data_IF_875797476029
#
_entry.id   IF_875797476029
#
_cell.length_a   1.000
_cell.length_b   1.000
_cell.length_c   1.000
_cell.angle_alpha   90.00
_cell.angle_beta   90.00
_cell.angle_gamma   90.00
#
_symmetry.space_group_name_H-M   'P 1'
#
loop_
_entity.id
_entity.type
_entity.pdbx_description
1 polymer ?
#
# COMPACT_ATOMS: atom_id res chain seq x y z
N UNK A 1 7.49 11.67 12.98
CA UNK A 1 7.45 11.81 11.22
C UNK A 1 7.06 10.30 10.87
N UNK A 2 6.99 9.07 11.30
CA UNK A 2 6.39 7.94 10.45
C UNK A 2 5.17 7.62 10.91
N UNK A 3 4.64 7.99 11.97
CA UNK A 3 2.93 8.19 12.67
C UNK A 3 2.33 9.48 11.46
N UNK A 4 2.86 10.32 11.03
CA UNK A 4 2.60 11.38 10.43
C UNK A 4 2.36 11.02 8.97
N UNK A 5 3.82 10.41 8.23
CA UNK A 5 3.47 9.33 7.08
C UNK A 5 2.52 8.72 6.82
N UNK A 6 2.09 7.55 7.83
CA UNK A 6 0.92 7.17 7.93
C UNK A 6 -0.17 7.30 7.65
N UNK A 7 -0.48 8.45 8.03
CA UNK A 7 -1.71 9.16 8.43
C UNK A 7 -1.98 10.32 7.61
N UNK A 8 -1.05 11.17 6.54
CA UNK A 8 -0.83 11.41 5.57
C UNK A 8 -0.98 10.56 4.21
N UNK A 9 -0.33 9.31 4.42
CA UNK A 9 -1.13 8.57 3.22
C UNK A 9 -2.31 8.02 3.30
N UNK A 10 -2.58 7.54 4.41
CA UNK A 10 -4.09 7.05 4.60
C UNK A 10 -5.05 8.24 4.19
N UNK A 11 -4.80 9.38 4.99
CA UNK A 11 -5.72 10.20 4.22
C UNK A 11 -5.86 10.76 2.81
N UNK A 12 -4.51 10.82 2.40
CA UNK A 12 -4.63 11.46 1.17
C UNK A 12 -5.19 9.80 0.07
N UNK A 13 -4.53 8.90 0.20
CA UNK A 13 -5.09 7.61 -0.60
C UNK A 13 -6.45 7.74 -0.10
N UNK A 14 -7.36 7.78 1.06
CA UNK A 14 -8.50 7.78 0.99
C UNK A 14 -9.66 9.08 0.70
N UNK A 15 -8.64 9.91 0.60
CA UNK A 15 -9.34 11.06 -0.37
C UNK A 15 -9.59 11.16 -1.56
N UNK A 16 -8.59 10.72 -2.56
CA UNK A 16 -7.99 10.18 -3.92
C UNK A 16 -9.40 9.32 -4.53
N UNK A 17 -9.25 7.73 -3.53
CA UNK A 17 -9.77 6.85 -3.50
C UNK A 17 -11.74 6.64 -3.63
N UNK A 18 -11.99 7.57 -2.52
CA UNK A 18 -13.33 8.28 -2.23
C UNK A 18 -14.25 9.09 -2.71
N UNK A 19 -13.25 10.32 -3.00
CA UNK A 19 -13.64 11.23 -3.47
C UNK A 19 -13.39 12.07 -4.81
N UNK A 20 -11.98 11.89 -5.32
CA UNK A 20 -11.13 12.56 -6.10
C UNK A 20 -11.27 11.87 -7.25
N UNK A 21 -11.24 10.19 -7.41
CA UNK A 21 -11.18 9.69 -8.43
C UNK A 21 -12.44 9.21 -8.92
N UNK A 22 -13.78 8.90 -8.00
CA UNK A 22 -14.69 8.84 -8.69
C UNK A 22 -15.61 9.79 -9.35
N UNK A 23 -15.45 11.05 -9.00
CA UNK A 23 -15.66 12.44 -9.70
C UNK A 23 -15.15 12.05 -10.43
N UNK A 24 -13.61 12.44 -10.66
CA UNK A 24 -13.35 11.90 -12.35
C UNK A 24 -13.23 11.40 -13.26
N UNK A 25 -13.94 10.08 -12.96
CA UNK A 25 -13.89 8.89 -13.88
C UNK A 25 -15.36 9.68 -14.02
N UNK A 26 -16.74 9.68 -13.53
CA UNK A 26 -17.88 9.86 -13.77
C UNK A 26 -18.08 11.11 -14.91
N UNK A 27 -16.84 11.74 -14.66
CA UNK A 27 -17.19 12.74 -15.69
C UNK A 27 -16.44 12.77 -16.75
N UNK A 28 -14.96 12.02 -17.10
CA UNK A 28 -14.59 11.55 -18.46
C UNK A 28 -14.86 10.31 -18.70
N UNK A 29 -15.47 9.34 -18.26
CA UNK A 29 -15.24 7.78 -18.44
C UNK A 29 -17.06 7.55 -18.05
N UNK A 30 -17.80 7.48 -19.47
CA UNK A 30 -19.05 7.70 -18.91
C UNK A 30 -19.45 6.04 -18.88
N UNK A 31 -18.59 5.01 -19.19
CA UNK A 31 -18.83 3.76 -18.93
C UNK A 31 -18.83 3.24 -17.34
N UNK A 32 -17.51 4.18 -16.45
CA UNK A 32 -17.55 4.07 -15.36
C UNK A 32 -18.71 4.42 -14.73
N UNK A 33 -19.69 5.67 -14.83
CA UNK A 33 -20.91 5.95 -14.12
C UNK A 33 -21.96 4.67 -14.53
N UNK A 34 -22.08 4.33 -15.49
CA UNK A 34 -23.06 2.61 -15.79
C UNK A 34 -22.57 1.60 -14.60
N UNK A 35 -21.18 1.87 -14.21
CA UNK A 35 -20.90 0.43 -12.99
C UNK A 35 -21.93 0.25 -11.77
N UNK A 36 -22.21 -0.67 -11.52
CA UNK A 36 -22.60 -0.75 -10.18
C UNK A 36 -21.60 -0.65 -8.96
N UNK A 37 -22.34 -0.14 -8.13
CA UNK A 37 -21.81 0.08 -6.73
C UNK A 37 -20.65 -0.76 -6.64
N UNK A 38 -20.71 -1.66 -6.35
CA UNK A 38 -19.85 -3.08 -5.94
C UNK A 38 -18.59 -2.94 -7.01
N UNK A 39 -18.82 -3.09 -8.04
CA UNK A 39 -17.59 -2.85 -8.86
C UNK A 39 -16.56 -1.78 -9.56
N UNK A 40 -17.81 -0.49 -8.79
CA UNK A 40 -16.39 1.04 -8.78
C UNK A 40 -16.15 0.74 -7.83
N UNK A 41 -16.43 0.17 -6.35
CA UNK A 41 -15.21 0.55 -4.92
C UNK A 41 -14.51 -0.57 -5.34
N UNK A 42 -14.31 -1.87 -6.36
CA UNK A 42 -13.32 -2.77 -6.54
C UNK A 42 -12.72 -2.13 -7.51
N UNK A 43 -13.09 -1.36 -8.39
CA UNK A 43 -12.19 -0.49 -9.38
C UNK A 43 -11.11 0.58 -8.92
N UNK A 44 -11.37 1.07 -7.71
CA UNK A 44 -10.95 2.53 -7.54
C UNK A 44 -10.45 2.24 -6.41
N UNK A 45 -10.40 0.82 -5.59
CA UNK A 45 -9.47 0.20 -5.14
C UNK A 45 -8.11 -0.66 -5.30
N UNK A 46 -8.74 -1.34 -6.87
CA UNK A 46 -7.47 -1.55 -7.52
C UNK A 46 -6.50 -0.34 -7.97
N UNK A 47 -7.31 0.26 -8.22
CA UNK A 47 -6.33 1.72 -9.15
C UNK A 47 -5.53 2.02 -7.53
N UNK A 48 -6.03 2.33 -6.87
CA UNK A 48 -5.60 2.48 -5.46
C UNK A 48 -4.06 1.85 -5.03
N UNK A 49 -4.28 0.40 -5.43
CA UNK A 49 -3.17 -0.75 -4.84
C UNK A 49 -2.58 -0.36 -5.71
N UNK A 50 -2.61 -0.43 -6.92
CA UNK A 50 -1.53 0.00 -8.77
C UNK A 50 -0.99 1.30 -8.24
N UNK A 51 -1.42 2.23 -7.92
CA UNK A 51 -0.60 3.47 -7.69
C UNK A 51 0.41 3.42 -6.54
N UNK A 52 -0.13 2.47 -5.12
CA UNK A 52 0.76 2.48 -4.00
C UNK A 52 1.82 1.50 -3.96
N UNK A 53 1.80 0.49 -4.92
CA UNK A 53 2.61 -0.43 -4.81
C UNK A 53 3.81 -0.45 -6.27
N UNK A 54 3.40 0.18 -6.97
CA UNK A 54 4.12 1.43 -7.86
C UNK A 54 5.28 1.92 -6.81
N UNK A 55 4.60 2.90 -6.45
CA UNK A 55 5.31 4.03 -5.89
C UNK A 55 5.67 3.31 -4.69
N UNK A 56 6.11 2.47 -3.65
CA UNK A 56 6.63 1.34 -2.88
C UNK A 56 7.78 0.90 -3.43
N UNK A 57 7.39 0.11 -4.62
CA UNK A 57 8.06 -0.90 -5.38
C UNK A 57 9.22 0.24 -6.01
N UNK A 58 9.42 1.54 -6.27
CA UNK A 58 10.23 2.20 -7.29
C UNK A 58 10.86 2.90 -5.53
N UNK A 59 10.14 2.69 -5.02
CA UNK A 59 11.26 3.46 -3.38
C UNK A 59 12.11 2.41 -3.13
N UNK A 60 11.65 0.98 -2.92
CA UNK A 60 12.02 0.65 -2.51
C UNK A 60 13.06 -0.14 -3.10
N UNK A 61 13.63 -0.18 -4.61
CA UNK A 61 14.70 -0.18 -5.61
C UNK A 61 15.41 0.80 -5.42
N UNK A 62 15.55 2.07 -5.27
CA UNK A 62 16.06 2.95 -5.38
C UNK A 62 17.12 3.06 -3.88
N UNK A 63 16.35 2.34 -2.55
CA UNK A 63 16.81 2.20 -1.42
C UNK A 63 18.00 1.12 -1.71
N UNK A 64 17.44 -0.23 -2.11
CA UNK A 64 18.47 -1.16 -2.64
C UNK A 64 19.50 -0.43 -3.21
N UNK A 65 19.53 0.41 -4.32
CA UNK A 65 20.71 0.98 -5.27
C UNK A 65 21.33 1.56 -4.02
N UNK A 66 20.57 3.06 -3.26
CA UNK A 66 21.70 3.60 -2.73
C UNK A 66 22.28 3.52 -1.87
N UNK A 67 21.38 2.77 -0.94
CA UNK A 67 21.96 2.52 0.99
C UNK A 67 22.22 1.05 0.72
N UNK A 68 23.85 1.16 0.33
CA UNK A 68 25.19 0.28 0.49
C UNK A 68 25.39 -1.16 1.64
N UNK A 69 24.22 -0.01 2.84
CA UNK A 69 24.35 -1.09 4.01
C UNK A 69 22.79 -1.79 4.55
N UNK A 70 22.39 -2.07 3.22
CA UNK A 70 21.08 -2.92 2.93
C UNK A 70 21.57 -3.68 2.67
N UNK A 71 22.29 -4.83 3.56
CA UNK A 71 22.68 -6.19 3.32
C UNK A 71 22.15 -7.34 3.87
N UNK A 72 21.88 -8.47 3.39
CA UNK A 72 21.77 -10.12 4.76
C UNK A 72 21.89 -10.14 5.81
N UNK A 73 23.66 -9.56 6.08
CA UNK A 73 24.32 -10.09 6.61
C UNK A 73 24.39 -8.76 7.73
N UNK A 74 23.42 -7.76 7.79
CA UNK A 74 23.67 -6.59 8.76
C UNK A 74 21.81 -6.83 9.23
N UNK A 75 21.80 -7.02 10.41
CA UNK A 75 20.66 -7.12 11.84
C UNK A 75 20.08 -6.32 12.07
N UNK A 76 20.89 -4.61 12.49
CA UNK A 76 20.67 -3.89 13.17
C UNK A 76 21.05 -2.43 12.21
N UNK A 77 20.52 -1.92 11.25
CA UNK A 77 20.69 -0.57 11.00
C UNK A 77 19.43 0.31 10.65
N UNK A 78 19.54 1.67 10.91
CA UNK A 78 18.27 2.66 10.78
C UNK A 78 18.41 2.67 9.27
N UNK A 79 17.66 2.32 7.81
CA UNK A 79 17.59 2.62 7.05
C UNK A 79 16.12 3.76 6.75
N UNK A 80 16.82 5.15 6.47
CA UNK A 80 15.43 5.99 6.40
C UNK A 80 14.36 6.08 5.11
N UNK A 81 15.03 4.96 4.47
CA UNK A 81 13.80 5.16 2.97
C UNK A 81 13.00 3.74 2.92
N UNK A 82 13.80 2.68 3.40
CA UNK A 82 12.99 1.59 4.33
C UNK A 82 11.77 1.93 4.66
N UNK A 83 11.95 2.30 6.57
CA UNK A 83 11.23 3.05 6.53
C UNK A 83 10.04 3.93 6.44
N UNK A 84 10.50 4.94 5.93
CA UNK A 84 9.89 5.77 5.44
C UNK A 84 8.90 4.76 4.47
N UNK A 85 9.18 3.88 3.47
CA UNK A 85 8.57 2.88 2.57
C UNK A 85 7.53 2.10 3.48
N UNK A 86 7.65 1.52 4.42
CA UNK A 86 6.76 0.86 6.03
C UNK A 86 6.14 1.41 6.52
N UNK A 87 6.20 2.80 6.44
CA UNK A 87 5.07 3.82 6.70
C UNK A 87 4.02 4.26 5.76
N UNK A 88 4.88 4.03 4.69
CA UNK A 88 3.52 4.45 3.06
C UNK A 88 2.66 3.37 3.25
N UNK A 89 3.31 2.14 3.07
CA UNK A 89 2.99 0.53 3.26
C UNK A 89 1.25 0.90 4.55
N UNK A 90 2.03 1.00 5.75
CA UNK A 90 0.98 0.86 6.52
C UNK A 90 -0.38 1.70 6.39
N UNK A 91 0.17 2.98 6.10
CA UNK A 91 -0.85 4.01 5.68
C UNK A 91 -1.86 3.43 4.76
N UNK A 92 -1.37 3.10 3.92
CA UNK A 92 -2.13 2.19 2.72
C UNK A 92 -3.00 0.76 2.96
N UNK A 93 -2.39 0.08 3.84
CA UNK A 93 -3.02 -1.17 4.70
C UNK A 93 -4.34 -0.50 5.36
N UNK A 94 -3.76 0.57 6.33
CA UNK A 94 -4.92 1.01 7.04
C UNK A 94 -6.26 1.56 6.20
N UNK A 95 -6.04 1.72 5.54
CA UNK A 95 -7.29 2.70 4.32
C UNK A 95 -7.92 1.48 3.53
N UNK A 96 -7.11 0.75 3.07
CA UNK A 96 -7.61 -0.62 2.38
C UNK A 96 -8.33 -1.27 3.52
N UNK A 97 -7.73 -1.79 4.64
CA UNK A 97 -8.52 -2.47 5.47
C UNK A 97 -9.66 -1.69 5.59
N UNK A 98 -10.00 -0.40 6.10
CA UNK A 98 -11.01 0.12 6.20
C UNK A 98 -12.16 -0.13 4.90
N UNK A 99 -11.70 0.60 3.75
CA UNK A 99 -12.54 -0.10 2.77
C UNK A 99 -13.02 -1.80 2.78
N UNK A 100 -12.46 -2.69 2.61
CA UNK A 100 -12.37 -3.41 3.17
C UNK A 100 -13.57 -3.82 4.06
N UNK A 101 -13.59 -3.14 5.22
CA UNK A 101 -14.60 -3.32 6.53
C UNK A 101 -16.44 -2.98 5.94
N UNK A 102 -16.38 -1.25 5.34
CA UNK A 102 -17.17 -0.57 5.21
C UNK A 102 -17.73 -1.53 3.61
N UNK A 103 -17.38 -2.20 3.01
CA UNK A 103 -17.91 -3.14 1.46
C UNK A 103 -17.78 -4.16 1.72
N UNK A 104 -17.76 -5.08 2.99
CA UNK A 104 -17.93 -6.19 3.36
C UNK A 104 -18.50 -6.86 2.12
N UNK A 105 -19.53 -6.46 2.00
CA UNK A 105 -20.62 -7.37 1.50
C UNK A 105 -20.18 -7.30 -0.15
N UNK A 106 -19.23 -6.57 -0.68
CA UNK A 106 -18.77 -6.80 -2.31
C UNK A 106 -17.00 -7.12 -1.89
N UNK A 107 -16.08 -7.03 -0.84
CA UNK A 107 -15.08 -7.11 -1.34
C UNK A 107 -14.33 -8.12 0.17
N UNK A 108 -15.26 -8.66 0.59
CA UNK A 108 -14.79 -8.97 2.67
C UNK A 108 -14.69 -10.40 1.88
N UNK A 109 -13.26 -10.77 2.69
CA UNK A 109 -12.41 -11.80 2.53
C UNK A 109 -11.97 -11.81 4.16
N UNK A 110 -12.20 -12.63 4.84
CA UNK A 110 -11.66 -13.77 6.00
C UNK A 110 -10.03 -13.24 5.88
N UNK A 111 -9.39 -14.22 5.01
CA UNK A 111 -7.96 -14.98 4.39
C UNK A 111 -7.63 -13.05 4.31
N UNK A 112 -7.95 -12.59 3.15
CA UNK A 112 -7.41 -11.18 3.35
C UNK A 112 -7.34 -10.14 4.32
N UNK A 113 -8.46 -9.51 5.34
CA UNK A 113 -8.50 -9.29 6.64
C UNK A 113 -7.38 -9.69 7.66
N UNK A 114 -7.14 -11.24 7.62
CA UNK A 114 -6.15 -11.60 8.12
C UNK A 114 -4.93 -11.60 7.51
N UNK A 115 -4.80 -11.08 6.32
CA UNK A 115 -3.02 -11.00 6.01
C UNK A 115 -2.91 -9.43 5.81
N UNK A 116 -4.00 -8.45 6.12
CA UNK A 116 -3.86 -7.43 6.18
C UNK A 116 -3.42 -6.79 7.27
N UNK A 117 -3.72 -7.80 8.53
CA UNK A 117 -3.04 -7.36 10.10
C UNK A 117 -1.73 -7.87 9.89
N UNK A 118 -1.43 -9.12 9.41
CA UNK A 118 -0.28 -10.05 9.77
C UNK A 118 1.02 -8.83 9.21
N UNK A 119 0.84 -8.85 7.91
CA UNK A 119 1.67 -7.61 6.77
C UNK A 119 1.62 -6.13 7.94
N UNK A 120 0.64 -5.73 8.26
CA UNK A 120 0.64 -4.26 8.97
C UNK A 120 1.83 -4.56 10.62
N UNK A 121 1.23 -5.57 10.81
CA UNK A 121 2.12 -6.15 12.53
C UNK A 121 3.74 -6.05 11.89
N UNK A 122 4.13 -6.71 10.70
CA UNK A 122 5.50 -7.32 10.35
C UNK A 122 5.95 -5.79 10.27
N UNK A 123 5.69 -5.04 9.10
CA UNK A 123 5.65 -3.40 8.58
C UNK A 123 6.05 -2.67 9.75
N UNK A 124 4.86 -2.64 10.80
CA UNK A 124 4.99 -1.68 12.25
C UNK A 124 6.56 -2.50 12.78
N UNK A 125 6.60 -3.56 12.92
CA UNK A 125 7.88 -4.18 13.43
C UNK A 125 9.36 -3.61 13.09
N UNK A 126 9.51 -3.60 11.94
CA UNK A 126 10.03 -2.79 11.13
C UNK A 126 10.59 -1.73 11.34
N UNK A 127 9.73 -1.08 11.54
CA UNK A 127 9.46 0.84 11.73
C UNK A 127 9.81 1.15 12.95
N UNK A 128 9.61 0.37 14.14
CA UNK A 128 9.53 0.54 15.63
C UNK A 128 11.00 0.18 15.70
N UNK A 129 11.19 -1.02 15.15
CA UNK A 129 12.66 -1.80 15.40
C UNK A 129 13.85 -1.45 14.49
N UNK A 130 14.98 -1.14 14.32
CA UNK A 130 15.72 -0.55 13.59
C UNK A 130 16.67 -1.88 13.07
N UNK A 131 15.88 -2.96 12.38
CA UNK A 131 16.39 -4.54 12.60
C UNK A 131 15.91 -5.46 11.50
N UNK A 132 16.73 -5.71 10.52
CA UNK A 132 16.84 -6.61 9.30
C UNK A 132 16.02 -5.93 7.95
N UNK A 133 16.86 -4.52 8.17
CA UNK A 133 15.74 -3.41 6.90
C UNK A 133 16.19 -4.22 4.95
N UNK A 134 17.14 -4.99 4.97
CA UNK A 134 17.27 -6.07 3.68
C UNK A 134 16.15 -6.80 3.56
N UNK A 135 15.41 -7.54 4.85
CA UNK A 135 14.40 -8.34 4.49
C UNK A 135 13.53 -7.17 4.11
N UNK A 136 12.88 -5.94 5.11
CA UNK A 136 11.97 -4.90 4.94
C UNK A 136 12.24 -5.15 3.33
N UNK A 137 13.17 -4.50 3.52
CA UNK A 137 13.07 -4.15 1.51
C UNK A 137 12.70 -4.91 0.53
N UNK A 138 13.07 -5.70 0.55
CA UNK A 138 12.68 -7.89 -0.26
C UNK A 138 11.18 -7.49 -0.28
N UNK A 139 10.62 -7.65 1.00
CA UNK A 139 9.16 -7.27 1.24
C UNK A 139 8.29 -6.28 0.58
N UNK A 140 9.53 -5.24 0.39
CA UNK A 140 8.64 -3.86 0.07
C UNK A 140 8.75 -4.10 -2.00
N UNK A 141 10.29 -4.59 -1.98
CA UNK A 141 10.24 -4.54 -3.62
C UNK A 141 8.60 -5.52 -4.12
N UNK A 142 8.60 -6.59 -3.36
CA UNK A 142 7.96 -7.90 -4.10
C UNK A 142 6.41 -6.81 -4.29
N UNK A 143 6.29 -5.67 -4.01
CA UNK A 143 5.28 -5.31 -4.27
C UNK A 143 5.22 -4.65 -5.81
N UNK A 144 5.84 -4.99 -6.20
CA UNK A 144 6.04 -3.99 -7.76
C UNK A 144 4.82 -5.28 -8.71
N UNK A 145 5.03 -6.88 -8.37
CA UNK A 145 4.21 -7.54 -9.16
C UNK A 145 2.54 -7.20 -9.18
N UNK A 146 2.09 -6.27 -8.17
CA UNK A 146 0.60 -5.97 -7.83
C UNK A 146 -0.01 -5.89 -9.09
N UNK A 147 0.81 -4.24 -9.42
CA UNK A 147 0.48 -3.85 -10.89
C UNK A 147 0.07 -4.88 -12.06
N UNK A 148 0.92 -6.05 -11.96
CA UNK A 148 0.84 -6.92 -12.71
C UNK A 148 -0.15 -7.68 -12.65
N UNK A 149 -0.22 -8.58 -11.49
CA UNK A 149 -1.12 -8.95 -10.96
C UNK A 149 -2.98 -8.63 -11.13
N UNK A 150 -2.75 -7.28 -11.95
CA UNK A 150 -4.43 -6.75 -11.93
C UNK A 150 -4.57 -6.72 -13.49
N UNK A 151 -3.12 -6.90 -14.08
CA UNK A 151 -3.84 -6.76 -15.79
C UNK A 151 -4.27 -8.07 -16.34
N UNK A 152 -4.67 -9.02 -15.51
CA UNK A 152 -4.92 -10.28 -15.60
C UNK A 152 -6.79 -10.42 -15.82
#
# INVERSE_FOLDING_TARGET
MYVITMTVTALTLGIICLLVAPRLLRRFVPKYAELPIGTRVEFDTRVMSVCHSTVVGLISICAALVDHSIQPDVIRYDSFLVKLNCAIVVGYMSIDTLLLCLFWKHKGSVLFLFHHIVATWVLLTFLVYNNLPYFANSLLIMEVANPFMHLR
#
